data_IF_679849665998
#
_entry.id   IF_679849665998
#
_cell.length_a   1.000
_cell.length_b   1.000
_cell.length_c   1.000
_cell.angle_alpha   90.00
_cell.angle_beta   90.00
_cell.angle_gamma   90.00
#
_symmetry.space_group_name_H-M   'P 1'
#
loop_
_entity.id
_entity.type
_entity.pdbx_description
1 polymer ?
#
# COMPACT_ATOMS: atom_id res chain seq x y z
N UNK A 1 -23.25 31.09 -11.82
CA UNK A 1 -22.41 31.45 -10.67
C UNK A 1 -22.20 30.21 -9.88
N UNK A 2 -23.49 29.89 -9.24
CA UNK A 2 -23.51 28.68 -8.58
C UNK A 2 -22.84 27.45 -8.96
N UNK A 3 -23.12 27.05 -9.96
CA UNK A 3 -22.44 25.42 -10.47
C UNK A 3 -21.24 25.69 -11.01
N UNK A 4 -20.37 26.86 -11.50
CA UNK A 4 -18.99 26.89 -11.53
C UNK A 4 -18.28 26.42 -10.14
N UNK A 5 -19.00 27.10 -9.21
CA UNK A 5 -18.27 27.19 -7.67
C UNK A 5 -18.53 25.46 -7.17
N UNK A 6 -19.41 25.14 -7.65
CA UNK A 6 -19.27 23.39 -6.83
C UNK A 6 -18.45 22.70 -7.85
N UNK A 7 -18.27 22.87 -9.34
CA UNK A 7 -17.62 21.89 -9.68
C UNK A 7 -16.21 22.15 -9.23
N UNK A 8 -15.82 23.51 -9.37
CA UNK A 8 -14.49 23.87 -8.46
C UNK A 8 -14.03 23.01 -7.56
N UNK A 9 -14.71 23.35 -6.55
CA UNK A 9 -14.74 22.42 -5.55
C UNK A 9 -14.45 20.79 -5.33
N UNK A 10 -15.54 20.19 -5.93
CA UNK A 10 -15.69 18.73 -6.06
C UNK A 10 -13.94 18.00 -7.02
N UNK A 11 -13.52 19.35 -8.22
CA UNK A 11 -12.56 18.90 -8.89
C UNK A 11 -10.89 18.85 -7.57
N UNK A 12 -11.16 19.96 -6.38
CA UNK A 12 -10.50 19.90 -5.29
C UNK A 12 -10.57 18.67 -4.74
N UNK A 13 -12.19 18.49 -4.33
CA UNK A 13 -11.84 17.23 -3.56
C UNK A 13 -10.95 15.90 -4.29
N UNK A 14 -11.40 15.78 -4.79
CA UNK A 14 -11.18 14.45 -6.34
C UNK A 14 -9.57 14.48 -6.29
N UNK A 15 -8.83 15.50 -6.77
CA UNK A 15 -7.70 16.05 -6.19
C UNK A 15 -7.26 15.38 -5.21
N UNK A 16 -7.34 16.10 -4.46
CA UNK A 16 -6.97 15.62 -2.49
C UNK A 16 -6.96 13.85 -2.55
N UNK A 17 -8.11 13.59 -2.44
CA UNK A 17 -7.92 12.19 -2.90
C UNK A 17 -7.06 11.30 -3.41
N UNK A 18 -6.82 11.66 -4.82
CA UNK A 18 -5.88 11.45 -5.79
C UNK A 18 -4.38 11.41 -4.98
N UNK A 19 -4.37 12.53 -4.49
CA UNK A 19 -2.50 12.80 -3.79
C UNK A 19 -2.62 11.86 -2.75
N UNK A 20 -3.65 12.08 -1.62
CA UNK A 20 -3.77 11.00 -0.28
C UNK A 20 -3.16 9.55 -0.40
N UNK A 21 -4.18 9.06 -1.77
CA UNK A 21 -3.65 7.62 -2.22
C UNK A 21 -2.01 7.13 -2.63
N UNK A 22 -2.11 8.65 -3.52
CA UNK A 22 -0.74 7.94 -3.45
C UNK A 22 0.81 8.22 -2.56
N UNK A 23 0.00 9.29 -1.54
CA UNK A 23 1.24 9.48 -0.58
C UNK A 23 1.08 8.03 0.47
N UNK A 24 0.07 7.56 0.40
CA UNK A 24 -0.44 6.25 1.40
C UNK A 24 0.67 4.82 0.46
N UNK A 25 0.33 4.73 -0.56
CA UNK A 25 1.05 3.68 -1.15
C UNK A 25 2.69 3.89 -1.11
N UNK A 26 2.76 4.80 -1.01
CA UNK A 26 4.85 5.56 -0.98
C UNK A 26 4.71 4.92 0.19
N UNK A 27 3.82 5.74 1.80
CA UNK A 27 4.52 5.15 2.99
C UNK A 27 4.20 3.50 3.75
N UNK A 28 3.28 3.03 2.63
CA UNK A 28 3.11 1.45 3.26
C UNK A 28 4.13 0.70 2.17
N UNK A 29 4.63 1.04 0.85
CA UNK A 29 5.98 0.28 0.44
C UNK A 29 7.25 0.72 1.03
N UNK A 30 7.43 2.37 1.78
CA UNK A 30 8.65 2.34 2.74
C UNK A 30 8.42 1.59 4.01
N UNK A 31 6.77 1.82 4.48
CA UNK A 31 6.74 0.45 5.98
C UNK A 31 6.85 -0.60 5.56
N UNK A 32 6.68 -1.35 4.81
CA UNK A 32 6.64 -3.03 4.60
C UNK A 32 8.53 -3.32 4.30
N UNK A 33 9.23 -2.27 3.41
CA UNK A 33 10.86 -2.50 3.11
C UNK A 33 11.43 -2.57 4.86
N UNK A 34 10.77 -1.73 5.88
CA UNK A 34 11.82 -1.34 6.81
C UNK A 34 11.18 -2.15 7.87
N UNK A 35 9.61 -2.82 7.86
CA UNK A 35 9.34 -4.39 8.45
C UNK A 35 9.98 -5.37 8.19
N UNK A 36 10.63 -5.49 6.72
CA UNK A 36 11.30 -6.62 6.73
C UNK A 36 12.61 -6.13 7.16
N UNK A 37 13.70 -5.09 7.15
CA UNK A 37 14.87 -4.82 7.58
C UNK A 37 14.70 -5.04 9.33
N UNK A 38 13.71 -4.29 9.90
CA UNK A 38 13.77 -4.31 11.42
C UNK A 38 13.40 -5.79 11.95
N UNK A 39 12.44 -6.70 11.00
CA UNK A 39 12.30 -7.82 11.43
C UNK A 39 13.58 -8.96 11.66
N UNK A 40 14.24 -8.53 10.48
CA UNK A 40 15.76 -9.44 9.97
C UNK A 40 16.49 -9.06 11.06
N UNK A 41 16.82 -7.60 11.60
CA UNK A 41 17.69 -7.39 12.58
C UNK A 41 16.96 -7.90 14.22
N UNK A 42 16.35 -8.15 14.33
CA UNK A 42 15.40 -8.32 15.70
C UNK A 42 15.66 -10.06 15.78
N UNK A 43 15.17 -10.62 14.85
CA UNK A 43 15.72 -12.04 14.20
C UNK A 43 17.30 -12.64 14.54
N UNK A 44 18.08 -11.66 13.88
CA UNK A 44 19.81 -11.72 14.04
C UNK A 44 20.49 -11.42 15.75
N UNK A 45 19.56 -10.52 16.25
CA UNK A 45 19.60 -10.56 17.36
C UNK A 45 19.10 -11.20 18.52
N UNK A 46 17.97 -11.97 18.61
CA UNK A 46 17.21 -12.84 19.45
C UNK A 46 18.27 -14.41 19.20
N UNK A 47 19.03 -14.49 18.09
CA UNK A 47 20.11 -15.95 18.16
C UNK A 47 20.87 -15.61 19.58
N UNK A 48 21.19 -14.13 20.06
CA UNK A 48 22.18 -13.84 20.41
C UNK A 48 22.04 -13.33 22.03
N UNK A 49 20.87 -13.10 22.10
CA UNK A 49 20.22 -13.16 23.82
C UNK A 49 20.84 -14.14 24.56
N UNK A 50 21.61 -14.16 25.88
CA UNK A 50 21.11 -15.05 26.95
C UNK A 50 20.27 -16.00 26.72
N UNK A 51 21.08 -17.26 27.33
CA UNK A 51 20.01 -18.33 27.07
C UNK A 51 18.68 -18.67 27.96
N UNK A 52 18.98 -17.73 29.41
CA UNK A 52 18.19 -17.84 30.42
C UNK A 52 16.91 -16.93 30.25
N UNK A 53 17.06 -15.75 29.32
CA UNK A 53 16.26 -14.90 28.86
C UNK A 53 15.19 -15.38 27.40
N UNK A 54 15.96 -16.24 26.97
CA UNK A 54 15.01 -16.89 26.09
C UNK A 54 14.03 -17.50 25.64
N UNK A 55 13.28 -17.75 27.01
CA UNK A 55 12.31 -19.21 27.57
C UNK A 55 11.39 -17.54 27.43
N UNK A 56 11.45 -16.88 28.26
CA UNK A 56 11.44 -15.54 28.34
C UNK A 56 10.41 -14.67 27.14
N UNK A 57 11.53 -14.73 26.31
CA UNK A 57 11.36 -13.94 24.94
C UNK A 57 10.71 -14.73 24.10
N UNK A 58 10.16 -16.17 24.07
CA UNK A 58 9.51 -17.55 23.79
C UNK A 58 7.95 -17.06 24.25
N UNK A 59 7.85 -17.03 25.33
CA UNK A 59 6.61 -17.11 25.89
C UNK A 59 5.63 -15.32 25.66
N UNK A 60 6.23 -13.81 25.55
CA UNK A 60 6.03 -13.37 25.46
C UNK A 60 5.96 -12.70 24.45
N UNK A 61 6.71 -13.14 23.23
CA UNK A 61 6.72 -12.85 21.54
C UNK A 61 5.97 -14.14 20.91
N UNK A 62 5.57 -15.24 21.58
CA UNK A 62 5.62 -16.63 20.29
C UNK A 62 4.20 -16.21 20.82
N UNK A 63 3.65 -15.09 20.71
CA UNK A 63 2.11 -15.06 19.67
C UNK A 63 2.27 -14.76 18.37
N UNK A 64 3.44 -15.15 17.69
CA UNK A 64 4.01 -14.69 16.26
C UNK A 64 5.02 -15.40 15.61
N UNK A 65 4.74 -16.53 16.43
CA UNK A 65 5.88 -17.84 15.85
C UNK A 65 5.74 -18.77 14.95
N UNK A 66 4.30 -18.14 14.12
CA UNK A 66 4.11 -19.69 13.47
C UNK A 66 3.18 -18.87 11.58
N UNK A 67 4.54 -17.47 11.40
CA UNK A 67 4.07 -16.80 10.00
C UNK A 67 5.22 -17.39 8.97
N UNK A 68 6.61 -17.28 9.99
CA UNK A 68 7.37 -17.49 8.30
C UNK A 68 7.36 -18.96 8.21
N UNK A 69 6.75 -20.18 8.18
CA UNK A 69 6.59 -21.14 7.40
C UNK A 69 5.32 -21.49 6.86
N UNK A 70 4.51 -20.72 7.56
CA UNK A 70 2.57 -20.28 6.74
C UNK A 70 2.82 -20.05 5.67
N UNK A 71 3.78 -18.49 5.29
CA UNK A 71 3.88 -18.17 4.15
C UNK A 71 4.49 -18.93 2.84
N UNK A 72 5.08 -19.83 2.89
CA UNK A 72 5.84 -20.09 2.34
C UNK A 72 4.19 -21.41 1.19
N UNK A 73 4.00 -21.94 2.01
CA UNK A 73 3.06 -23.06 1.87
C UNK A 73 1.38 -22.84 1.30
N UNK A 74 1.14 -21.67 1.57
CA UNK A 74 -0.35 -21.06 1.01
C UNK A 74 -0.22 -20.77 -0.34
N UNK A 75 0.93 -20.25 -1.10
CA UNK A 75 0.92 -19.63 -2.16
C UNK A 75 1.03 -20.45 -3.06
N UNK A 76 0.90 -21.97 -3.49
CA UNK A 76 1.13 -22.83 -3.89
C UNK A 76 0.13 -23.83 -4.80
N UNK A 77 -1.22 -24.42 -4.04
CA UNK A 77 -1.99 -25.08 -4.38
C UNK A 77 -3.46 -24.51 -5.09
N UNK A 78 -3.74 -23.42 -5.39
CA UNK A 78 -4.80 -23.51 -5.94
C UNK A 78 -4.66 -22.17 -7.28
N UNK A 79 -4.03 -22.97 -8.51
CA UNK A 79 -4.26 -23.07 -9.50
C UNK A 79 -4.54 -24.34 -10.16
N UNK A 80 -5.68 -24.59 -10.34
CA UNK A 80 -6.15 -25.85 -10.89
C UNK A 80 -7.58 -25.29 -11.37
N UNK A 81 -8.37 -25.13 -12.56
CA UNK A 81 -9.37 -25.26 -13.15
C UNK A 81 -10.39 -24.71 -12.58
N UNK A 82 -11.18 -23.46 -12.49
CA UNK A 82 -12.58 -23.00 -12.87
C UNK A 82 -12.76 -21.80 -14.01
N UNK A 83 -13.13 -22.95 -14.78
CA UNK A 83 -14.37 -22.44 -15.98
C UNK A 83 -15.34 -22.84 -15.72
N UNK A 84 -15.91 -22.06 -14.39
CA UNK A 84 -17.26 -21.91 -14.31
C UNK A 84 -17.52 -20.70 -14.10
N UNK A 85 -18.71 -20.62 -14.79
CA UNK A 85 -19.74 -19.07 -14.84
C UNK A 85 -20.13 -19.28 -13.66
N UNK A 86 -19.40 -18.84 -12.03
CA UNK A 86 -20.43 -18.33 -11.28
C UNK A 86 -20.82 -17.18 -11.77
N UNK A 87 -22.23 -17.55 -11.60
CA UNK A 87 -23.10 -16.47 -11.81
C UNK A 87 -22.98 -15.71 -10.18
N UNK A 88 -21.87 -14.69 -10.20
CA UNK A 88 -21.78 -14.15 -8.78
C UNK A 88 -23.40 -13.26 -8.50
N UNK A 89 -23.30 -13.20 -6.77
CA UNK A 89 -24.75 -12.27 -7.09
C UNK A 89 -25.12 -11.05 -7.63
N UNK A 90 -25.99 -10.63 -8.21
CA UNK A 90 -26.66 -9.31 -8.95
C UNK A 90 -26.20 -8.59 -7.90
N UNK A 91 -24.89 -7.85 -7.96
CA UNK A 91 -24.32 -6.58 -6.58
C UNK A 91 -25.42 -5.70 -7.51
N UNK A 92 -25.97 -5.33 -6.59
CA UNK A 92 -27.07 -3.83 -6.93
C UNK A 92 -25.89 -2.69 -6.67
N UNK A 93 -25.54 -1.84 -7.74
CA UNK A 93 -24.81 -1.06 -7.78
C UNK A 93 -25.57 0.26 -8.36
N UNK A 94 -26.03 1.46 -7.50
CA UNK A 94 -26.02 2.78 -7.43
C UNK A 94 -26.17 3.01 -9.04
N UNK A 95 -27.24 3.59 -9.75
CA UNK A 95 -27.28 3.81 -11.08
C UNK A 95 -26.20 5.00 -11.70
N UNK A 96 -25.72 5.79 -10.61
CA UNK A 96 -25.33 6.26 -11.12
C UNK A 96 -23.31 5.95 -11.39
N UNK A 97 -23.30 4.71 -10.50
CA UNK A 97 -21.90 4.35 -10.21
C UNK A 97 -22.16 3.73 -11.49
N UNK A 98 -23.01 2.90 -11.77
CA UNK A 98 -23.35 2.13 -13.36
C UNK A 98 -22.91 2.70 -14.21
N UNK A 99 -23.25 4.32 -14.88
CA UNK A 99 -23.10 4.82 -15.55
C UNK A 99 -21.92 5.45 -15.36
N UNK A 100 -20.86 5.82 -14.70
CA UNK A 100 -19.72 6.18 -14.28
C UNK A 100 -18.96 4.80 -14.91
N UNK A 101 -18.74 3.81 -14.56
CA UNK A 101 -18.00 2.88 -14.64
C UNK A 101 -18.11 2.71 -16.24
N UNK A 102 -19.31 2.61 -16.88
CA UNK A 102 -19.80 2.40 -18.40
C UNK A 102 -18.74 3.52 -18.90
N UNK A 103 -18.62 4.46 -18.73
CA UNK A 103 -18.29 5.83 -19.30
C UNK A 103 -16.70 5.12 -19.60
N UNK A 104 -16.31 5.48 -18.32
CA UNK A 104 -14.87 5.04 -17.96
C UNK A 104 -14.32 3.74 -18.58
N UNK A 105 -14.92 2.88 -18.43
CA UNK A 105 -14.59 1.32 -19.94
C UNK A 105 -14.68 2.11 -21.05
N UNK A 106 -15.44 2.41 -21.07
CA UNK A 106 -16.00 2.81 -22.70
C UNK A 106 -14.65 3.81 -23.48
N UNK A 107 -14.15 4.98 -22.57
CA UNK A 107 -13.07 5.47 -22.84
C UNK A 107 -11.64 5.00 -22.53
N UNK A 108 -11.36 3.99 -21.71
CA UNK A 108 -9.76 3.58 -21.24
C UNK A 108 -10.28 1.97 -21.60
N UNK A 109 -10.91 1.27 -22.43
CA UNK A 109 -10.63 -0.04 -22.86
C UNK A 109 -8.88 0.19 -24.05
N UNK A 110 -8.54 -1.58 -23.32
CA UNK A 110 -7.58 -1.36 -24.45
C UNK A 110 -7.66 -1.55 -25.95
N UNK A 111 -8.58 -1.98 -26.10
CA UNK A 111 -9.07 -2.61 -27.54
C UNK A 111 -9.00 -1.16 -28.21
N UNK A 112 -9.72 -0.01 -27.68
CA UNK A 112 -10.01 1.41 -28.29
C UNK A 112 -8.49 2.25 -28.14
N UNK A 113 -7.25 1.92 -27.53
CA UNK A 113 -5.91 2.63 -27.06
C UNK A 113 -5.54 1.80 -27.90
N UNK A 114 -5.34 0.65 -28.44
CA UNK A 114 -4.45 -0.29 -28.68
C UNK A 114 -3.26 0.55 -29.75
N UNK A 115 -4.12 1.66 -30.54
CA UNK A 115 -2.99 2.16 -31.38
C UNK A 115 -3.08 3.63 -31.12
N UNK A 116 -3.36 4.13 -29.75
CA UNK A 116 -2.71 5.42 -29.35
C UNK A 116 -0.91 5.66 -29.78
N UNK A 117 -1.46 6.62 -29.98
CA UNK A 117 0.59 7.18 -30.09
C UNK A 117 1.49 7.26 -29.70
N UNK A 118 0.88 7.26 -28.44
CA UNK A 118 1.83 7.40 -26.81
C UNK A 118 1.80 6.02 -26.42
N UNK A 119 3.02 5.58 -25.37
CA UNK A 119 2.93 4.30 -25.21
C UNK A 119 2.49 4.63 -23.67
N UNK A 120 3.11 5.82 -23.10
CA UNK A 120 2.87 5.77 -21.82
C UNK A 120 1.01 6.56 -21.88
N UNK A 121 0.50 7.21 -22.46
CA UNK A 121 -0.93 7.05 -22.44
C UNK A 121 -1.42 5.98 -22.82
N UNK A 122 -1.38 5.28 -23.41
CA UNK A 122 -1.96 3.71 -23.67
C UNK A 122 -1.72 2.81 -22.41
N UNK A 123 -0.44 3.20 -21.59
CA UNK A 123 -0.45 2.47 -20.29
C UNK A 123 -0.93 2.91 -19.21
N UNK A 124 -1.61 3.99 -19.15
CA UNK A 124 -1.78 4.93 -18.33
C UNK A 124 -3.84 4.64 -19.13
N UNK A 125 -4.42 4.57 -19.91
CA UNK A 125 -5.40 4.09 -20.00
C UNK A 125 -5.93 2.62 -19.61
N UNK A 126 -4.82 1.16 -19.78
CA UNK A 126 -5.07 0.50 -19.48
C UNK A 126 -4.78 0.45 -17.77
N UNK A 127 -4.19 0.94 -17.43
CA UNK A 127 -4.03 0.90 -15.52
C UNK A 127 -5.34 1.81 -14.64
N UNK A 128 -5.97 2.83 -15.74
CA UNK A 128 -6.86 3.13 -15.43
C UNK A 128 -8.44 2.27 -15.32
N UNK A 129 -8.44 1.52 -16.64
CA UNK A 129 -9.31 0.25 -16.70
C UNK A 129 -9.93 -0.62 -15.83
N UNK A 130 -8.31 -1.57 -15.48
CA UNK A 130 -8.02 -2.70 -14.72
C UNK A 130 -8.49 -1.76 -13.10
N UNK A 131 -8.18 -0.73 -12.89
CA UNK A 131 -8.23 -0.35 -11.43
C UNK A 131 -9.64 0.23 -11.52
N UNK A 132 -10.86 0.59 -12.52
CA UNK A 132 -11.97 1.04 -12.66
C UNK A 132 -13.03 -0.47 -12.83
N UNK A 133 -12.85 -1.31 -13.09
CA UNK A 133 -13.10 -2.93 -12.77
C UNK A 133 -12.79 -3.37 -11.13
N UNK A 134 -11.82 -2.97 -10.45
CA UNK A 134 -11.68 -3.34 -9.37
C UNK A 134 -12.35 -2.81 -8.40
N UNK A 135 -12.19 -1.26 -8.57
CA UNK A 135 -12.97 -0.76 -7.93
C UNK A 135 -14.96 -0.42 -7.65
N UNK A 136 -14.85 -1.23 -9.26
CA UNK A 136 -16.60 -1.19 -9.36
C UNK A 136 -16.98 -2.23 -8.80
N UNK A 137 -16.47 -3.61 -8.90
CA UNK A 137 -16.10 -4.91 -8.28
C UNK A 137 -16.31 -4.67 -6.97
N UNK A 138 -15.44 -4.00 -6.25
CA UNK A 138 -15.48 -3.71 -4.51
C UNK A 138 -16.33 -2.49 -3.87
N UNK A 139 -16.83 -2.38 -4.49
CA UNK A 139 -18.12 -0.68 -4.25
C UNK A 139 -16.68 0.29 -3.65
N UNK A 140 -15.78 0.59 -4.70
CA UNK A 140 -14.87 1.59 -3.78
C UNK A 140 -15.26 2.96 -5.06
N UNK A 141 -16.45 3.51 -4.33
CA UNK A 141 -17.13 4.14 -5.46
C UNK A 141 -16.34 6.01 -4.94
N UNK A 142 -15.73 6.32 -4.32
CA UNK A 142 -14.58 7.10 -4.70
C UNK A 142 -13.70 6.77 -5.58
N UNK A 143 -13.14 6.09 -5.38
CA UNK A 143 -11.50 5.76 -6.65
C UNK A 143 -12.35 5.92 -7.73
N UNK A 144 -13.24 5.14 -8.04
CA UNK A 144 -14.37 5.12 -8.90
C UNK A 144 -14.15 6.56 -10.06
N UNK A 145 -14.96 7.39 -8.95
CA UNK A 145 -14.91 9.06 -9.04
C UNK A 145 -13.38 9.81 -9.48
N UNK A 146 -12.70 9.10 -8.92
CA UNK A 146 -11.27 9.72 -9.14
C UNK A 146 -10.92 9.22 -10.85
N UNK A 147 -10.89 7.84 -11.23
CA UNK A 147 -10.90 7.50 -11.99
C UNK A 147 -11.66 7.58 -13.88
N UNK A 148 -13.17 8.44 -12.85
CA UNK A 148 -13.57 9.41 -14.21
C UNK A 148 -13.42 10.79 -14.44
N UNK A 149 -12.72 11.23 -13.07
CA UNK A 149 -12.09 12.66 -13.67
C UNK A 149 -10.63 12.33 -14.18
N UNK A 150 -10.15 11.32 -14.74
CA UNK A 150 -8.64 10.97 -15.23
C UNK A 150 -9.17 10.69 -16.04
N UNK A 151 -9.96 10.04 -17.01
CA UNK A 151 -10.45 9.86 -18.16
C UNK A 151 -11.18 11.38 -18.69
N UNK A 152 -11.10 12.21 -17.51
CA UNK A 152 -11.89 13.69 -18.27
C UNK A 152 -12.98 13.31 -18.75
N UNK A 153 -14.08 12.32 -17.86
CA UNK A 153 -15.78 12.42 -17.75
C UNK A 153 -16.42 13.47 -17.05
N UNK A 154 -16.67 14.29 -17.79
CA UNK A 154 -17.66 15.43 -16.78
C UNK A 154 -18.36 14.70 -16.21
N UNK A 155 -18.67 14.79 -14.31
CA UNK A 155 -19.38 14.13 -13.65
C UNK A 155 -20.54 15.37 -13.37
N UNK A 156 -21.34 15.44 -14.47
CA UNK A 156 -22.28 16.98 -14.45
C UNK A 156 -23.59 15.91 -13.26
N UNK A 157 -22.85 15.14 -12.60
CA UNK A 157 -24.27 14.93 -11.50
C UNK A 157 -23.46 14.56 -10.07
N UNK A 158 -21.99 15.38 -10.03
CA UNK A 158 -21.54 15.53 -8.64
C UNK A 158 -22.55 16.43 -7.52
N UNK A 159 -23.81 15.66 -7.07
CA UNK A 159 -24.43 16.01 -5.94
C UNK A 159 -23.52 16.07 -4.96
N UNK A 160 -24.28 16.92 -3.86
CA UNK A 160 -23.12 16.61 -1.98
C UNK A 160 -22.79 15.36 -1.65
N UNK A 161 -23.63 14.35 -1.82
CA UNK A 161 -23.45 13.22 -1.90
C UNK A 161 -22.03 12.31 -2.25
N UNK A 162 -21.81 12.63 -3.62
CA UNK A 162 -20.32 12.44 -3.85
C UNK A 162 -19.18 12.83 -3.03
N UNK A 163 -19.41 13.95 -2.96
CA UNK A 163 -18.16 15.32 -1.83
C UNK A 163 -18.33 14.29 -0.87
N UNK A 164 -19.46 13.92 -0.63
CA UNK A 164 -19.53 13.49 1.01
C UNK A 164 -18.50 11.87 1.00
N UNK A 165 -18.95 11.29 -0.13
CA UNK A 165 -17.98 9.87 -0.19
C UNK A 165 -16.55 9.96 -0.71
N UNK A 166 -16.10 10.94 -1.43
CA UNK A 166 -14.62 11.62 -1.70
C UNK A 166 -13.98 12.04 -0.15
N UNK A 167 -14.79 12.72 0.63
CA UNK A 167 -14.27 13.80 1.62
C UNK A 167 -14.58 12.44 2.84
N UNK A 168 -15.08 11.58 2.96
CA UNK A 168 -15.05 10.44 3.83
C UNK A 168 -14.07 9.10 3.53
N UNK A 169 -13.71 9.47 2.46
CA UNK A 169 -12.33 8.10 1.99
C UNK A 169 -11.33 8.97 2.36
N UNK A 170 -11.37 10.58 1.73
CA UNK A 170 -10.38 11.08 2.25
C UNK A 170 -9.56 11.00 3.59
N UNK A 171 -10.41 11.15 4.51
CA UNK A 171 -10.36 11.05 5.97
C UNK A 171 -9.83 9.56 6.57
N UNK A 172 -10.36 8.49 5.84
CA UNK A 172 -10.17 7.58 6.18
C UNK A 172 -8.34 7.34 5.74
N UNK A 173 -7.97 7.63 4.13
CA UNK A 173 -6.96 7.44 4.00
C UNK A 173 -5.67 8.33 4.84
N UNK A 174 -5.73 9.72 5.30
CA UNK A 174 -5.62 10.57 6.23
C UNK A 174 -4.89 9.42 7.64
N UNK A 175 -6.49 8.81 7.84
CA UNK A 175 -6.16 8.32 9.54
C UNK A 175 -5.25 7.03 9.31
N UNK A 176 -5.16 6.17 8.14
CA UNK A 176 -4.31 5.54 7.56
C UNK A 176 -2.83 5.92 7.79
N UNK A 177 -2.33 7.23 7.20
CA UNK A 177 -1.24 7.44 6.92
C UNK A 177 -1.16 8.10 8.04
N UNK A 178 -1.09 8.52 9.38
CA UNK A 178 -1.31 9.00 10.35
C UNK A 178 -0.61 7.56 11.39
N UNK A 179 -1.71 6.29 10.91
CA UNK A 179 -1.19 5.29 12.08
C UNK A 179 -0.17 4.86 11.29
N UNK A 180 0.34 4.53 10.40
CA UNK A 180 1.55 4.09 9.61
C UNK A 180 2.90 4.94 10.16
N UNK A 181 2.10 6.59 10.20
CA UNK A 181 3.40 7.29 10.73
C UNK A 181 3.81 7.33 12.34
N UNK A 182 2.32 6.87 13.34
CA UNK A 182 2.54 6.44 14.58
C UNK A 182 3.21 4.67 14.73
N UNK A 183 3.52 4.01 13.36
CA UNK A 183 4.38 2.84 13.68
C UNK A 183 5.77 2.99 13.87
N UNK A 184 6.27 2.01 14.44
CA UNK A 184 7.79 1.96 14.94
C UNK A 184 8.20 1.55 13.93
N UNK A 185 8.09 0.90 12.48
CA UNK A 185 8.01 0.65 11.63
C UNK A 185 8.54 1.65 10.43
N UNK A 186 7.91 2.85 10.71
CA UNK A 186 7.42 4.16 9.97
C UNK A 186 9.06 5.04 10.82
N UNK A 187 9.20 4.83 12.17
CA UNK A 187 9.69 5.35 12.76
C UNK A 187 11.60 4.62 12.82
N UNK A 188 11.26 3.84 12.46
CA UNK A 188 12.42 2.87 11.72
C UNK A 188 13.06 3.24 10.83
N UNK A 189 12.30 3.33 9.58
CA UNK A 189 12.67 4.06 8.28
C UNK A 189 13.08 5.03 8.14
N UNK A 190 12.73 6.22 8.93
CA UNK A 190 13.19 7.71 9.32
C UNK A 190 14.28 7.77 10.19
N UNK A 191 14.67 6.86 10.99
CA UNK A 191 16.08 6.98 11.65
C UNK A 191 17.37 6.87 10.65
N UNK A 192 17.71 7.86 10.77
CA UNK A 192 19.73 8.27 10.93
C UNK A 192 20.17 6.84 11.29
N UNK A 193 21.02 6.30 10.26
CA UNK A 193 22.14 5.02 10.76
C UNK A 193 22.68 5.35 12.26
N UNK A 194 23.01 6.17 12.62
CA UNK A 194 23.72 6.61 14.06
C UNK A 194 22.47 6.47 14.71
N UNK A 195 21.45 6.44 14.62
CA UNK A 195 20.29 6.13 16.04
C UNK A 195 19.75 5.08 15.67
N UNK A 196 19.84 4.25 14.78
CA UNK A 196 19.62 3.07 14.51
C UNK A 196 19.73 2.14 15.80
N UNK A 197 21.12 2.11 15.81
CA UNK A 197 22.05 1.60 17.54
C UNK A 197 21.12 1.76 18.63
N UNK A 198 20.63 3.07 18.93
CA UNK A 198 20.08 3.38 20.04
C UNK A 198 18.52 2.97 20.24
N UNK A 199 17.94 3.09 18.91
CA UNK A 199 16.65 2.59 18.45
C UNK A 199 16.42 1.05 19.04
N UNK A 200 17.68 0.32 18.75
CA UNK A 200 17.62 -1.32 18.79
C UNK A 200 17.90 -1.07 20.17
N UNK A 201 18.88 -0.39 20.80
CA UNK A 201 18.85 -0.64 22.70
C UNK A 201 17.74 -0.29 23.61
N UNK A 202 17.12 0.33 23.18
CA UNK A 202 16.11 0.98 23.89
C UNK A 202 14.55 0.08 23.24
N UNK A 203 14.93 -0.81 21.96
CA UNK A 203 13.79 -1.86 21.61
C UNK A 203 14.08 -2.60 23.06
N UNK A 204 14.91 -3.44 22.71
CA UNK A 204 15.26 -4.68 23.56
C UNK A 204 15.08 -4.47 24.74
N UNK A 205 15.27 -3.00 25.47
CA UNK A 205 15.74 -2.87 27.18
C UNK A 205 14.23 -2.82 27.62
N UNK A 206 13.13 -2.20 26.66
CA UNK A 206 11.71 -1.89 27.21
C UNK A 206 11.38 -3.67 27.40
N UNK A 207 11.71 -4.36 26.92
CA UNK A 207 11.52 -6.08 26.84
C UNK A 207 12.05 -6.45 27.90
N UNK A 208 13.34 -5.72 28.47
CA UNK A 208 13.84 -6.06 29.77
C UNK A 208 15.18 -7.13 29.39
N UNK A 209 15.67 -7.29 28.02
CA UNK A 209 16.78 -7.41 27.11
C UNK A 209 18.06 -6.91 27.62
N UNK A 210 19.26 -6.97 28.25
CA UNK A 210 20.44 -6.11 27.77
C UNK A 210 21.48 -6.66 26.65
N UNK A 211 21.51 -6.11 25.32
CA UNK A 211 22.20 -6.57 24.35
C UNK A 211 23.95 -5.82 24.19
N UNK A 212 24.61 -6.78 24.43
CA UNK A 212 26.03 -6.28 23.67
C UNK A 212 26.26 -5.08 22.41
N UNK A 213 26.87 -3.98 23.23
CA UNK A 213 26.72 -2.97 21.82
C UNK A 213 27.42 -3.27 20.34
N UNK A 214 28.50 -4.15 21.02
CA UNK A 214 29.20 -4.36 19.62
C UNK A 214 28.07 -5.59 18.96
N UNK A 215 27.29 -6.89 19.35
CA UNK A 215 26.30 -7.27 18.93
C UNK A 215 25.34 -6.42 17.77
N UNK A 216 25.17 -5.00 18.34
CA UNK A 216 24.31 -4.31 17.75
C UNK A 216 24.49 -4.26 16.43
N UNK A 217 26.17 -3.43 16.47
CA UNK A 217 26.95 -2.91 15.55
C UNK A 217 27.15 -4.09 14.18
N UNK A 218 27.61 -5.68 14.82
CA UNK A 218 27.71 -6.17 14.16
C UNK A 218 26.41 -6.30 13.21
N UNK A 219 25.23 -6.90 14.17
CA UNK A 219 23.57 -6.89 13.11
C UNK A 219 23.65 -5.68 12.26
N UNK A 220 23.68 -4.41 12.48
CA UNK A 220 23.46 -3.28 11.37
C UNK A 220 24.34 -3.49 10.05
N UNK A 221 25.06 -3.83 10.53
CA UNK A 221 26.30 -4.29 9.05
C UNK A 221 26.25 -5.39 8.08
N UNK A 222 25.09 -6.38 8.63
CA UNK A 222 24.77 -7.27 8.04
C UNK A 222 24.13 -6.51 6.76
N UNK A 223 23.87 -7.71 6.13
CA UNK A 223 22.41 -7.80 4.92
C UNK A 223 21.81 -8.55 5.18
N UNK A 224 21.01 -8.63 4.50
CA UNK A 224 20.01 -9.53 4.25
C UNK A 224 20.03 -10.69 2.96
N UNK A 225 19.83 -12.14 3.57
CA UNK A 225 20.65 -12.97 2.46
C UNK A 225 19.93 -13.30 1.05
N UNK A 226 20.33 -13.17 0.36
CA UNK A 226 19.28 -13.13 -1.03
C UNK A 226 19.45 -14.48 -1.51
N UNK A 227 18.95 -14.77 -2.36
CA UNK A 227 18.72 -15.96 -2.66
C UNK A 227 19.39 -16.13 -4.21
N UNK A 228 20.32 -16.41 -4.23
CA UNK A 228 21.50 -16.86 -5.74
C UNK A 228 20.74 -16.87 -6.82
N UNK A 229 20.81 -15.93 -7.51
CA UNK A 229 20.25 -15.45 -9.04
C UNK A 229 19.04 -14.23 -8.62
N UNK A 230 18.56 -13.52 -7.71
CA UNK A 230 17.59 -12.60 -7.54
C UNK A 230 18.45 -10.99 -7.90
N UNK A 231 18.36 -10.39 -8.93
CA UNK A 231 18.17 -9.30 -9.15
C UNK A 231 18.19 -7.97 -7.66
N UNK A 232 18.75 -7.28 -7.71
CA UNK A 232 18.31 -6.35 -6.87
C UNK A 232 17.90 -5.26 -7.45
N UNK A 233 16.31 -5.16 -6.44
CA UNK A 233 15.31 -4.33 -7.32
C UNK A 233 15.54 -2.67 -6.31
N UNK A 234 16.42 -1.95 -7.52
CA UNK A 234 16.79 -0.70 -7.04
C UNK A 234 16.09 -0.06 -7.08
N UNK A 235 15.22 0.49 -5.69
CA UNK A 235 14.19 1.64 -5.81
C UNK A 235 14.66 3.04 -5.97
N UNK A 236 16.10 3.24 -6.19
CA UNK A 236 16.95 4.73 -6.17
C UNK A 236 16.06 5.36 -7.42
N UNK A 237 16.24 4.45 -8.48
CA UNK A 237 15.35 4.87 -10.10
C UNK A 237 14.05 5.16 -9.82
N UNK A 238 13.39 4.85 -9.14
CA UNK A 238 11.49 5.28 -8.79
C UNK A 238 12.03 6.28 -8.09
N UNK A 239 12.67 6.69 -7.39
CA UNK A 239 12.61 7.97 -6.65
C UNK A 239 13.03 9.42 -7.61
N UNK A 240 12.37 9.19 -8.63
CA UNK A 240 12.44 10.26 -9.68
C UNK A 240 12.00 11.71 -8.53
N UNK A 241 13.12 12.40 -8.10
CA UNK A 241 12.40 14.32 -8.03
C UNK A 241 11.22 14.57 -8.52
N UNK A 242 10.32 14.81 -7.21
CA UNK A 242 8.92 15.74 -6.76
C UNK A 242 9.93 16.90 -5.78
N UNK A 243 10.43 17.40 -7.12
CA UNK A 243 10.85 18.78 -6.76
C UNK A 243 10.01 19.79 -7.65
#
# INVERSE_FOLDING_TARGET
MKNQSLNSLNQISVSNLKNARCVLKEIEEICISAKLDLNFRLNDLRDKIIPEQQEKFKSEVMGLGDISSKVSENINENIEDIDKKEEMPKISHPKWAKSLYKKIVVKSHPDKNINHPHEEERKRYEKIYLDSVSCYKNKEYAYLIVNGSDVNISIDFMTSDHRDITDKKFKEINENINSLKLSQYWGWASLQEKDRMTFLKNYFGNMGYTISEKEVLKTLRKKPDRKAGTRPKNNLKTRKLTM
#
